data_IF_183006383743
#
_entry.id   IF_183006383743
#
_cell.length_a   1.000
_cell.length_b   1.000
_cell.length_c   1.000
_cell.angle_alpha   90.00
_cell.angle_beta   90.00
_cell.angle_gamma   90.00
#
_symmetry.space_group_name_H-M   'P 1'
#
loop_
_entity.id
_entity.type
_entity.pdbx_description
1 polymer ?
#
# COMPACT_ATOMS: atom_id res chain seq x y z
N UNK A 1 3.45 -7.32 8.15
CA UNK A 1 2.10 -7.40 8.68
C UNK A 1 1.86 -8.67 7.73
N UNK A 2 1.06 -9.55 8.58
CA UNK A 2 0.43 -10.65 7.69
C UNK A 2 -0.92 -10.02 7.55
N UNK A 3 -2.07 -10.70 6.41
CA UNK A 3 -2.92 -10.55 6.17
C UNK A 3 -4.25 -10.81 7.08
N UNK A 4 -3.90 -12.26 8.18
CA UNK A 4 -4.82 -12.13 8.70
C UNK A 4 -4.71 -10.59 10.34
N UNK A 5 -3.69 -10.48 10.55
CA UNK A 5 -3.13 -9.72 11.64
C UNK A 5 -3.93 -8.37 11.00
N UNK A 6 -3.66 -8.03 9.70
CA UNK A 6 -5.00 -6.93 9.48
C UNK A 6 -6.38 -7.17 9.71
N UNK A 7 -6.90 -8.52 9.46
CA UNK A 7 -8.56 -8.65 9.87
C UNK A 7 -9.22 -8.78 11.35
N UNK A 8 -7.20 -8.62 12.15
CA UNK A 8 -7.78 -8.91 13.65
C UNK A 8 -8.09 -7.19 13.89
N UNK A 9 -6.93 -6.69 13.53
CA UNK A 9 -7.08 -4.96 13.70
C UNK A 9 -8.21 -4.25 13.40
N UNK A 10 -9.15 -4.81 12.44
CA UNK A 10 -10.16 -4.20 11.45
C UNK A 10 -11.24 -5.13 12.36
N UNK A 11 -11.31 -6.35 12.92
CA UNK A 11 -12.07 -6.41 14.08
C UNK A 11 -11.93 -5.83 15.47
N UNK A 12 -11.11 -5.44 15.46
CA UNK A 12 -10.80 -4.48 16.84
C UNK A 12 -11.34 -2.94 17.04
N UNK A 13 -11.15 -2.39 15.86
CA UNK A 13 -11.85 -1.21 15.12
C UNK A 13 -13.44 -0.90 14.80
N UNK A 14 -13.57 -2.11 13.86
CA UNK A 14 -15.15 -1.76 13.46
C UNK A 14 -15.25 -3.43 13.31
N UNK A 15 -15.74 -4.45 14.63
CA UNK A 15 -16.17 -5.71 14.86
C UNK A 15 -17.33 -6.27 13.81
N UNK A 16 -18.14 -5.15 13.55
CA UNK A 16 -19.15 -5.10 12.53
C UNK A 16 -18.84 -5.28 11.24
N UNK A 17 -17.44 -4.83 10.24
CA UNK A 17 -17.50 -4.29 8.78
C UNK A 17 -17.22 -5.34 8.40
N UNK A 18 -16.94 -6.75 8.82
CA UNK A 18 -16.38 -8.07 8.02
C UNK A 18 -17.75 -8.88 8.11
N UNK A 19 -18.76 -8.69 8.96
CA UNK A 19 -20.33 -8.92 9.31
C UNK A 19 -20.30 -10.38 9.48
N UNK A 20 -20.78 -11.35 8.80
CA UNK A 20 -20.34 -12.98 8.62
C UNK A 20 -19.36 -14.11 8.25
N UNK A 21 -18.42 -12.61 7.71
CA UNK A 21 -17.18 -13.70 6.50
C UNK A 21 -15.88 -14.12 7.48
N UNK A 22 -15.35 -15.53 6.83
CA UNK A 22 -14.72 -16.05 7.51
C UNK A 22 -13.25 -15.46 7.48
N UNK A 23 -12.73 -15.13 8.19
CA UNK A 23 -11.68 -14.68 8.37
C UNK A 23 -10.52 -15.40 7.43
N UNK A 24 -10.18 -16.21 7.30
CA UNK A 24 -9.81 -16.55 5.96
C UNK A 24 -9.84 -16.40 5.07
N UNK A 25 -11.08 -15.79 4.48
CA UNK A 25 -11.78 -15.37 3.33
C UNK A 25 -11.41 -13.69 3.56
N UNK A 26 -11.48 -13.04 4.51
CA UNK A 26 -11.25 -11.92 4.45
C UNK A 26 -9.48 -11.52 4.53
N UNK A 27 -8.56 -11.98 5.12
CA UNK A 27 -7.28 -12.10 5.09
C UNK A 27 -6.94 -12.60 3.18
N UNK A 28 -8.11 -13.40 2.81
CA UNK A 28 -7.38 -13.74 1.30
C UNK A 28 -7.69 -12.37 -0.08
N UNK A 29 -9.03 -11.82 0.83
CA UNK A 29 -8.84 -10.66 -0.09
C UNK A 29 -7.78 -9.69 0.12
N UNK A 30 -7.71 -9.23 1.42
CA UNK A 30 -6.54 -8.51 1.74
C UNK A 30 -5.45 -8.60 1.18
N UNK A 31 -4.95 -10.11 1.01
CA UNK A 31 -3.75 -10.31 -0.07
C UNK A 31 -3.64 -10.01 -0.90
N UNK A 32 -5.09 -10.40 -2.07
CA UNK A 32 -5.28 -9.84 -3.34
C UNK A 32 -5.11 -8.60 -3.84
N UNK A 33 -5.84 -7.60 -2.77
CA UNK A 33 -5.70 -6.39 -2.82
C UNK A 33 -4.53 -5.85 -2.72
N UNK A 34 -3.87 -6.40 -1.88
CA UNK A 34 -2.45 -5.50 -1.20
C UNK A 34 -1.07 -5.93 -2.75
N UNK A 35 -1.51 -7.15 -3.22
CA UNK A 35 -0.42 -7.79 -4.46
C UNK A 35 -0.78 -6.76 -5.76
N UNK A 36 -2.42 -6.26 -5.80
CA UNK A 36 -2.85 -5.72 -6.89
C UNK A 36 -2.35 -4.27 -6.65
N UNK A 37 -2.00 -3.38 -5.97
CA UNK A 37 -1.30 -2.61 -5.24
C UNK A 37 0.02 -2.45 -5.42
N UNK A 38 0.57 -3.67 -5.31
CA UNK A 38 1.99 -3.46 -5.17
C UNK A 38 2.12 -3.88 -6.89
N UNK A 39 1.92 -4.48 -7.39
CA UNK A 39 1.71 -4.60 -8.87
C UNK A 39 1.81 -3.25 -9.52
N UNK A 40 0.76 -2.74 -9.13
CA UNK A 40 0.39 -0.89 -10.06
C UNK A 40 1.70 0.27 -9.35
N UNK A 41 2.53 0.00 -8.50
CA UNK A 41 3.39 0.99 -8.01
C UNK A 41 4.39 0.40 -8.19
N UNK A 42 4.95 -0.95 -8.96
CA UNK A 42 5.83 -1.63 -9.43
C UNK A 42 5.87 -1.09 -10.66
N UNK A 43 4.83 -1.19 -11.35
CA UNK A 43 4.55 -1.04 -13.27
C UNK A 43 4.89 0.41 -13.47
N UNK A 44 4.48 1.62 -12.34
CA UNK A 44 4.74 2.56 -12.82
C UNK A 44 6.14 3.45 -12.88
N UNK A 45 6.12 4.13 -14.20
CA UNK A 45 7.23 4.26 -14.15
C UNK A 45 7.90 5.84 -13.30
N UNK A 46 6.64 6.67 -13.61
CA UNK A 46 7.27 7.74 -13.31
C UNK A 46 5.44 8.52 -12.76
N UNK A 47 5.83 9.70 -11.36
CA UNK A 47 4.29 10.22 -11.07
C UNK A 47 3.78 9.52 -9.61
N UNK A 48 2.44 9.31 -9.85
CA UNK A 48 1.96 8.75 -8.33
C UNK A 48 0.85 8.25 -8.48
N UNK A 49 0.90 6.95 -7.99
CA UNK A 49 -0.28 6.59 -7.41
C UNK A 49 -1.08 6.50 -5.86
N UNK A 50 -2.14 6.73 -6.32
CA UNK A 50 -2.92 7.36 -5.21
C UNK A 50 -3.92 6.30 -4.61
N UNK A 51 -4.00 6.04 -3.26
CA UNK A 51 -4.51 4.69 -2.86
C UNK A 51 -5.81 6.02 -1.70
N UNK A 52 -6.90 5.49 -1.78
CA UNK A 52 -7.97 5.99 -0.86
C UNK A 52 -8.05 4.99 0.57
N UNK A 53 -7.94 6.10 1.59
CA UNK A 53 -7.74 5.75 2.90
C UNK A 53 -6.26 4.82 3.34
N UNK A 54 -5.17 4.54 2.36
CA UNK A 54 -3.92 4.57 2.98
C UNK A 54 -2.87 5.75 2.65
N UNK A 55 -2.90 6.43 1.59
CA UNK A 55 -1.98 7.77 1.13
C UNK A 55 -1.37 7.52 -0.05
N UNK A 56 -0.56 8.08 -0.94
CA UNK A 56 -0.27 8.19 -2.24
C UNK A 56 1.43 7.70 -2.22
N UNK A 57 1.62 6.67 -3.07
CA UNK A 57 3.16 6.33 -3.37
C UNK A 57 3.73 7.26 -4.93
N UNK A 58 4.91 8.29 -4.35
CA UNK A 58 5.32 8.99 -5.60
C UNK A 58 6.45 8.13 -6.02
N UNK A 59 6.52 7.77 -7.31
CA UNK A 59 7.82 7.10 -8.23
C UNK A 59 8.30 8.48 -8.96
N UNK A 60 9.82 8.48 -8.91
CA UNK A 60 10.42 8.99 -9.50
C UNK A 60 11.89 7.71 -9.96
N UNK A 61 12.50 8.23 -11.21
CA UNK A 61 13.64 7.72 -11.37
C UNK A 61 14.80 8.86 -10.62
N UNK A 62 15.82 8.53 -10.43
CA UNK A 62 16.99 9.50 -9.89
C UNK A 62 17.92 8.50 -10.35
N UNK A 63 18.83 9.27 -10.76
CA UNK A 63 20.63 8.96 -11.46
C UNK A 63 21.25 9.02 -10.15
N UNK A 64 22.17 7.79 -10.05
CA UNK A 64 22.63 7.50 -8.79
C UNK A 64 24.31 7.23 -9.42
N UNK A 65 24.95 7.98 -8.97
CA UNK A 65 26.48 7.73 -9.32
C UNK A 65 27.31 7.08 -8.50
N UNK A 66 27.48 5.74 -8.66
CA UNK A 66 28.34 4.69 -8.08
C UNK A 66 29.58 4.01 -8.66
N UNK A 67 30.65 4.58 -7.83
CA UNK A 67 32.32 4.05 -8.69
C UNK A 67 32.36 4.34 -9.54
N UNK A 68 31.63 5.58 -10.41
CA UNK A 68 32.18 6.47 -11.85
C UNK A 68 30.90 6.01 -12.40
N UNK A 69 29.88 5.19 -12.60
CA UNK A 69 29.01 4.73 -12.92
C UNK A 69 27.83 5.16 -12.82
N UNK A 70 26.97 6.02 -13.84
CA UNK A 70 25.67 6.81 -13.79
C UNK A 70 24.58 5.34 -13.75
N UNK A 71 23.73 5.47 -12.72
CA UNK A 71 22.59 4.23 -12.65
C UNK A 71 21.27 5.34 -12.27
N UNK A 72 20.30 4.73 -13.13
CA UNK A 72 19.00 4.84 -13.29
C UNK A 72 18.23 4.30 -12.27
N UNK A 73 17.92 4.32 -11.19
CA UNK A 73 17.28 3.67 -10.18
C UNK A 73 15.99 4.60 -9.58
N UNK A 74 14.75 3.56 -9.82
CA UNK A 74 13.41 3.54 -9.12
C UNK A 74 13.36 4.08 -8.04
N UNK A 75 12.83 5.48 -7.17
CA UNK A 75 12.80 5.36 -6.25
C UNK A 75 11.02 5.75 -5.69
N UNK A 76 10.78 4.99 -4.91
CA UNK A 76 9.10 5.02 -4.57
C UNK A 76 8.87 5.60 -2.99
N UNK A 77 8.30 6.70 -2.93
CA UNK A 77 8.32 7.60 -1.92
C UNK A 77 6.60 7.49 -1.14
N UNK A 78 6.40 6.63 -0.23
CA UNK A 78 4.77 6.60 0.58
C UNK A 78 4.92 7.84 1.30
N UNK A 79 3.58 8.52 1.29
CA UNK A 79 3.40 9.24 2.27
C UNK A 79 2.07 8.61 2.82
N UNK A 80 1.66 8.44 3.67
CA UNK A 80 0.10 8.19 4.56
C UNK A 80 -0.61 9.50 4.41
N UNK A 81 -1.84 9.06 4.30
CA UNK A 81 -2.96 9.94 3.97
C UNK A 81 -3.17 10.22 5.31
N UNK A 82 -3.40 12.00 5.45
CA UNK A 82 -3.75 12.32 6.44
C UNK A 82 -4.89 12.04 7.32
N UNK A 83 -5.12 11.68 8.84
CA UNK A 83 -6.35 11.11 9.16
C UNK A 83 -7.50 12.67 9.09
N UNK A 84 -8.56 11.85 8.23
CA UNK A 84 -10.12 12.91 7.81
C UNK A 84 -10.17 13.14 9.84
N UNK A 85 -10.41 14.75 10.33
CA UNK A 85 -10.18 15.20 11.58
C UNK A 85 -12.09 14.63 11.25
N UNK A 86 -12.73 14.04 12.33
CA UNK A 86 -14.31 13.87 12.40
C UNK A 86 -15.04 15.42 12.19
N UNK A 87 -15.42 15.93 11.57
CA UNK A 87 -16.02 17.33 11.92
C UNK A 87 -17.57 16.37 12.40
#
# INVERSE_FOLDING_TARGET
MKSLEVVELIKQTNPKLLGKMPDAKAAKIIAAALLEIGKQVSAAEEGAVKIAGLGSFKIRQVEREKDGEKTAVKKVIFTAAKPKAKK
#
